data_IF_638795889011
#
_entry.id   IF_638795889011
#
_cell.length_a   1.000
_cell.length_b   1.000
_cell.length_c   1.000
_cell.angle_alpha   90.00
_cell.angle_beta   90.00
_cell.angle_gamma   90.00
#
_symmetry.space_group_name_H-M   'P 1'
#
loop_
_entity.id
_entity.type
_entity.pdbx_description
1 polymer ?
#
# COMPACT_ATOMS: atom_id res chain seq x y z
N UNK A 1 -18.22 -13.82 19.22
CA UNK A 1 -16.84 -13.79 17.68
C UNK A 1 -16.82 -13.01 18.31
N UNK A 2 -15.55 -12.59 18.60
CA UNK A 2 -15.01 -11.10 18.35
C UNK A 2 -15.17 -10.64 16.80
N UNK A 3 -15.19 -9.50 16.60
CA UNK A 3 -15.59 -9.32 15.36
C UNK A 3 -14.12 -9.20 15.01
N UNK A 4 -13.92 -9.11 13.64
CA UNK A 4 -12.82 -9.68 12.96
C UNK A 4 -12.10 -8.27 12.43
N UNK A 5 -10.38 -7.69 12.99
CA UNK A 5 -10.68 -6.80 13.03
C UNK A 5 -9.54 -6.55 11.26
N UNK A 6 -10.11 -5.44 10.85
CA UNK A 6 -9.51 -5.11 9.68
C UNK A 6 -8.77 -4.06 8.95
N UNK A 7 -7.55 -3.86 8.67
CA UNK A 7 -6.58 -2.41 7.96
C UNK A 7 -6.50 -3.08 6.45
N UNK A 8 -6.77 -2.04 5.57
CA UNK A 8 -7.26 -1.72 4.08
C UNK A 8 -6.28 -1.57 3.45
N UNK A 9 -5.05 -1.98 2.85
CA UNK A 9 -3.51 -2.02 2.46
C UNK A 9 -3.38 -1.48 1.59
N UNK A 10 -4.86 -1.09 0.33
CA UNK A 10 -4.59 -0.41 -0.70
C UNK A 10 -5.86 0.71 -1.37
N UNK A 11 -6.11 1.80 -0.78
CA UNK A 11 -7.26 2.63 -1.41
C UNK A 11 -6.85 4.04 -2.00
N UNK A 12 -7.58 4.35 -2.62
CA UNK A 12 -6.81 5.77 -3.41
C UNK A 12 -8.10 6.79 -2.85
N UNK A 13 -7.68 8.05 -2.94
CA UNK A 13 -9.12 9.36 -2.65
C UNK A 13 -8.93 10.33 -3.69
N UNK A 14 -9.97 10.67 -4.16
CA UNK A 14 -10.31 11.66 -5.17
C UNK A 14 -10.75 12.61 -4.80
N UNK A 15 -10.54 14.01 -4.98
CA UNK A 15 -11.22 15.18 -4.38
C UNK A 15 -11.22 16.45 -5.00
N UNK A 16 -11.53 16.53 -6.74
CA UNK A 16 -11.16 17.68 -7.79
C UNK A 16 -11.77 18.40 -7.17
N UNK A 17 -13.28 18.70 -6.99
CA UNK A 17 -13.76 20.02 -6.49
C UNK A 17 -12.30 21.28 -5.45
N UNK A 18 -12.09 20.00 -4.68
CA UNK A 18 -10.61 21.20 -3.80
C UNK A 18 -9.30 20.75 -3.92
N UNK A 19 -9.06 19.56 -4.92
CA UNK A 19 -7.97 19.51 -5.19
C UNK A 19 -7.94 19.31 -6.77
N UNK A 20 -8.11 20.39 -8.03
CA UNK A 20 -8.10 19.89 -9.57
C UNK A 20 -7.24 18.48 -9.64
N UNK A 21 -7.68 18.14 -10.72
CA UNK A 21 -7.12 17.30 -11.75
C UNK A 21 -5.47 17.65 -12.26
N UNK A 22 -4.49 17.42 -12.63
CA UNK A 22 -3.39 17.71 -13.26
C UNK A 22 -3.81 18.13 -14.64
N UNK A 23 -3.65 19.15 -15.77
CA UNK A 23 -4.64 19.11 -16.81
C UNK A 23 -3.19 18.05 -17.84
N UNK A 24 -2.26 17.26 -17.60
CA UNK A 24 -1.95 16.43 -18.47
C UNK A 24 -1.87 15.08 -17.79
N UNK A 25 -2.77 14.98 -17.09
CA UNK A 25 -3.26 13.35 -16.45
C UNK A 25 -3.47 12.55 -17.54
N UNK A 26 -3.05 11.36 -17.96
CA UNK A 26 -3.29 10.27 -18.62
C UNK A 26 -4.80 9.48 -18.35
N UNK A 27 -5.31 9.57 -17.07
CA UNK A 27 -6.59 9.61 -16.54
C UNK A 27 -7.34 10.45 -15.88
N UNK A 28 -9.00 10.52 -15.71
CA UNK A 28 -9.21 11.52 -14.68
C UNK A 28 -10.50 10.76 -14.40
N UNK A 29 -10.29 10.23 -12.85
CA UNK A 29 -11.39 9.47 -12.52
C UNK A 29 -12.76 10.52 -11.89
N UNK A 30 -13.74 9.58 -12.50
CA UNK A 30 -15.16 10.83 -12.35
C UNK A 30 -16.34 9.47 -11.72
N UNK A 31 -17.61 9.86 -11.77
CA UNK A 31 -18.64 9.25 -11.63
C UNK A 31 -18.82 8.53 -9.76
N UNK A 32 -18.64 7.15 -9.97
CA UNK A 32 -18.82 6.84 -9.13
C UNK A 32 -17.36 6.31 -8.69
N UNK A 33 -16.10 6.47 -9.56
CA UNK A 33 -14.53 6.43 -9.28
C UNK A 33 -14.00 7.29 -8.38
N UNK A 34 -14.77 8.59 -7.81
CA UNK A 34 -14.82 9.38 -7.23
C UNK A 34 -14.83 9.10 -5.56
N UNK A 35 -13.47 8.56 -5.24
CA UNK A 35 -13.39 8.13 -4.12
C UNK A 35 -13.32 9.67 -3.17
N UNK A 36 -13.87 10.32 -2.50
CA UNK A 36 -13.89 11.35 -1.73
C UNK A 36 -13.46 10.86 -0.23
N UNK A 37 -12.16 11.47 0.64
CA UNK A 37 -12.20 11.06 1.96
C UNK A 37 -13.66 10.83 2.51
N UNK A 38 -14.66 11.82 2.59
CA UNK A 38 -15.77 11.19 3.29
C UNK A 38 -16.46 10.00 2.67
N UNK A 39 -17.03 9.82 1.75
CA UNK A 39 -17.23 8.40 1.36
C UNK A 39 -15.93 7.45 1.57
N UNK A 40 -14.91 7.36 1.16
CA UNK A 40 -13.99 6.18 1.88
C UNK A 40 -14.30 6.12 3.29
N UNK A 41 -14.39 6.75 4.20
CA UNK A 41 -14.44 6.81 5.48
C UNK A 41 -16.13 5.95 5.30
N UNK A 42 -17.34 6.43 4.85
CA UNK A 42 -18.75 5.63 4.92
C UNK A 42 -18.38 4.37 4.74
N UNK A 43 -17.53 4.07 3.52
CA UNK A 43 -17.32 2.97 3.20
C UNK A 43 -16.41 2.05 4.34
N UNK A 44 -15.27 2.27 4.84
CA UNK A 44 -14.80 1.51 5.96
C UNK A 44 -15.59 1.65 6.92
N UNK A 45 -16.28 2.29 7.29
CA UNK A 45 -17.06 2.12 8.29
C UNK A 45 -18.25 0.93 8.64
N UNK A 46 -19.19 1.17 6.90
CA UNK A 46 -20.20 0.29 6.62
C UNK A 46 -19.14 -0.89 7.42
N UNK A 47 -18.06 -1.54 6.59
CA UNK A 47 -17.61 -2.55 6.83
C UNK A 47 -16.93 -3.03 7.53
N UNK A 48 -16.83 -2.50 8.91
CA UNK A 48 -16.00 -2.77 10.34
C UNK A 48 -14.24 -2.07 9.99
N UNK A 49 -13.84 -1.58 8.74
CA UNK A 49 -12.57 -1.46 8.47
C UNK A 49 -11.73 -0.43 9.29
N UNK A 50 -10.78 -0.65 10.57
CA UNK A 50 -10.67 0.32 11.16
C UNK A 50 -9.98 1.38 10.90
N UNK A 51 -8.47 0.86 9.95
CA UNK A 51 -7.54 1.33 8.83
C UNK A 51 -7.67 1.39 7.94
N UNK A 52 -6.32 2.24 6.90
CA UNK A 52 -6.77 2.44 5.53
C UNK A 52 -4.71 2.91 5.01
N UNK A 53 -4.32 2.22 4.20
CA UNK A 53 -3.02 2.83 3.52
C UNK A 53 -3.90 3.34 2.28
N UNK A 54 -3.75 5.14 2.51
CA UNK A 54 -3.88 6.16 0.91
C UNK A 54 -2.86 5.80 0.24
N UNK A 55 -2.71 4.55 -0.71
CA UNK A 55 -1.68 4.92 -2.06
C UNK A 55 -2.12 6.12 -2.99
N UNK A 56 -1.76 6.90 -3.13
CA UNK A 56 -1.27 8.41 -3.80
C UNK A 56 -1.89 7.18 -5.76
N UNK A 57 -2.42 8.29 -6.01
CA UNK A 57 -3.22 7.43 -7.38
C UNK A 57 -2.00 7.87 -8.31
N UNK A 58 -1.46 7.61 -9.45
CA UNK A 58 -0.84 8.24 -10.80
C UNK A 58 -2.00 8.76 -11.90
N UNK A 59 -3.07 8.17 -11.93
CA UNK A 59 -4.46 8.92 -12.54
C UNK A 59 -4.63 9.91 -11.01
N UNK A 60 -5.24 11.13 -12.37
CA UNK A 60 -5.47 12.67 -11.76
C UNK A 60 -4.80 13.68 -11.37
N UNK A 61 -3.64 12.67 -10.02
CA UNK A 61 -3.15 13.72 -9.37
C UNK A 61 -1.20 13.39 -9.53
N UNK A 62 -0.75 12.14 -9.78
CA UNK A 62 0.12 12.35 -10.39
C UNK A 62 1.29 12.40 -9.03
N UNK A 63 2.02 13.20 -9.01
CA UNK A 63 3.15 13.26 -8.23
C UNK A 63 2.80 14.65 -7.02
N UNK A 64 1.22 14.95 -7.41
CA UNK A 64 0.46 15.95 -6.62
C UNK A 64 -0.16 15.29 -5.21
N UNK A 65 0.50 15.27 -4.46
CA UNK A 65 0.64 14.55 -3.09
C UNK A 65 -0.91 15.51 -2.11
N UNK A 66 -1.22 16.71 -2.62
CA UNK A 66 -2.48 17.31 -1.50
C UNK A 66 -3.57 16.97 -1.36
N UNK A 67 -3.82 15.81 -2.02
CA UNK A 67 -5.50 15.26 -1.32
C UNK A 67 -5.16 14.07 -0.43
N UNK A 68 -3.68 13.34 -0.95
CA UNK A 68 -3.39 12.07 0.51
C UNK A 68 -3.35 12.97 1.83
N UNK A 69 -1.84 13.91 1.54
CA UNK A 69 -1.79 14.62 2.80
C UNK A 69 -2.87 15.20 3.81
N UNK A 70 -3.97 16.13 2.99
CA UNK A 70 -5.09 16.34 3.62
C UNK A 70 -5.74 15.42 4.19
N UNK A 71 -6.03 14.31 3.83
CA UNK A 71 -6.87 13.48 4.09
C UNK A 71 -5.94 12.73 5.56
N UNK A 72 -4.85 12.53 5.28
CA UNK A 72 -3.78 11.98 6.17
C UNK A 72 -4.09 12.87 7.70
N UNK A 73 -4.10 14.11 7.47
CA UNK A 73 -4.20 15.48 8.68
C UNK A 73 -5.08 15.19 9.24
N UNK A 74 -6.08 14.92 8.65
CA UNK A 74 -7.53 14.82 8.55
C UNK A 74 -8.57 13.79 9.27
N UNK A 75 -7.44 12.72 9.23
CA UNK A 75 -7.80 11.34 9.76
C UNK A 75 -7.70 10.78 11.08
N UNK A 76 -6.49 11.58 11.65
CA UNK A 76 -5.82 11.61 13.80
C UNK A 76 -5.48 10.28 13.53
N UNK A 77 -4.79 9.75 12.50
CA UNK A 77 -3.57 8.69 12.83
C UNK A 77 -4.43 7.48 12.61
N UNK A 78 -5.87 7.24 12.11
CA UNK A 78 -6.53 6.26 11.05
C UNK A 78 -5.65 5.44 9.82
N UNK A 79 -5.46 6.23 9.24
CA UNK A 79 -4.70 6.32 8.33
C UNK A 79 -3.30 6.33 7.84
N UNK A 80 -2.42 5.70 6.68
CA UNK A 80 -1.17 5.78 6.54
C UNK A 80 -0.91 6.22 5.00
N UNK A 81 0.00 6.87 4.30
CA UNK A 81 0.22 7.44 2.53
C UNK A 81 1.28 6.81 2.04
N UNK A 82 0.99 5.79 0.93
CA UNK A 82 2.43 6.03 -0.12
C UNK A 82 1.70 7.21 -0.68
N UNK A 83 2.91 7.70 -1.25
CA UNK A 83 3.38 9.00 -1.94
C UNK A 83 3.57 8.77 -3.27
N UNK A 84 2.95 9.42 -4.31
CA UNK A 84 3.80 9.44 -5.56
C UNK A 84 5.06 10.68 -5.71
N UNK A 85 6.15 10.40 -5.81
CA UNK A 85 7.30 11.20 -6.20
C UNK A 85 8.45 11.54 -7.47
N UNK A 86 8.78 11.96 -7.69
CA UNK A 86 9.93 11.97 -9.05
C UNK A 86 10.91 11.25 -8.23
N UNK A 87 11.66 10.79 -9.13
CA UNK A 87 13.23 9.85 -8.90
C UNK A 87 14.50 10.65 -7.79
N UNK A 88 14.31 11.96 -8.50
CA UNK A 88 15.08 13.27 -7.80
C UNK A 88 14.19 13.62 -6.70
N UNK A 89 13.53 13.00 -6.30
CA UNK A 89 13.01 13.95 -4.82
C UNK A 89 14.17 13.33 -3.48
N UNK A 90 14.34 14.88 -2.76
CA UNK A 90 14.98 14.69 -1.78
C UNK A 90 15.22 13.67 -0.52
N UNK A 91 15.94 13.33 0.34
CA UNK A 91 15.96 13.14 1.56
C UNK A 91 15.25 13.73 2.38
N UNK A 92 15.03 15.17 2.65
CA UNK A 92 14.33 16.33 3.36
C UNK A 92 13.21 16.53 2.69
N UNK A 93 12.35 15.91 1.38
CA UNK A 93 11.00 16.38 1.31
C UNK A 93 10.37 14.96 1.77
N UNK A 94 11.33 13.78 1.28
CA UNK A 94 11.26 12.60 2.19
C UNK A 94 10.60 12.54 3.84
N UNK A 95 11.35 13.41 4.28
CA UNK A 95 11.50 13.05 5.81
C UNK A 95 10.27 14.21 5.74
N UNK A 96 9.89 15.16 5.30
CA UNK A 96 8.56 15.63 5.36
C UNK A 96 7.46 15.05 4.99
N UNK A 97 7.81 14.30 4.37
CA UNK A 97 6.22 13.15 3.94
C UNK A 97 5.89 12.09 4.94
N UNK A 98 6.99 11.79 5.46
CA UNK A 98 7.25 10.92 6.86
C UNK A 98 6.15 11.60 8.05
N UNK A 99 7.03 12.70 8.20
CA UNK A 99 6.18 13.32 9.12
C UNK A 99 4.47 13.59 9.10
N UNK A 100 4.70 13.51 7.73
CA UNK A 100 3.06 14.12 7.34
C UNK A 100 2.09 12.61 7.44
N UNK A 101 2.77 11.36 7.60
CA UNK A 101 2.29 10.07 7.81
C UNK A 101 2.07 9.21 6.63
N UNK A 102 3.09 9.73 6.02
CA UNK A 102 3.47 8.57 4.37
C UNK A 102 4.45 7.98 4.83
N UNK A 103 4.50 6.41 4.80
CA UNK A 103 4.96 5.24 5.78
C UNK A 103 6.10 4.55 4.21
N UNK A 104 5.70 5.06 3.00
CA UNK A 104 6.66 5.06 1.97
C UNK A 104 6.36 5.70 0.43
N UNK A 105 6.70 5.25 -0.84
CA UNK A 105 6.30 5.69 -2.39
C UNK A 105 6.04 4.84 -2.93
N UNK A 106 5.24 5.18 -4.22
CA UNK A 106 5.04 3.84 -5.36
C UNK A 106 5.98 4.23 -5.84
N UNK A 107 6.38 2.51 -6.43
CA UNK A 107 7.27 2.16 -7.80
C UNK A 107 6.49 2.06 -8.81
N UNK A 108 5.73 2.83 -9.43
CA UNK A 108 4.98 2.14 -10.94
C UNK A 108 5.71 1.45 -11.96
N UNK A 109 6.11 0.72 -12.22
CA UNK A 109 7.00 0.63 -13.80
C UNK A 109 5.82 -0.34 -14.40
N UNK A 110 4.73 -0.90 -13.95
CA UNK A 110 3.64 -1.34 -14.71
C UNK A 110 2.96 -0.31 -15.39
N UNK A 111 3.09 1.08 -15.11
CA UNK A 111 3.00 2.47 -16.14
C UNK A 111 3.38 3.22 -16.45
N UNK A 112 4.98 3.29 -15.97
CA UNK A 112 5.86 3.88 -16.46
C UNK A 112 6.79 3.35 -17.25
N UNK A 113 6.92 2.28 -16.59
CA UNK A 113 8.28 1.41 -17.39
C UNK A 113 9.43 0.97 -16.41
N UNK A 114 10.09 -0.10 -16.43
CA UNK A 114 11.22 -0.11 -15.45
C UNK A 114 12.48 0.77 -16.06
N UNK A 115 12.53 1.35 -17.34
CA UNK A 115 14.00 2.17 -17.86
C UNK A 115 13.30 3.53 -16.97
N UNK A 116 12.12 4.05 -16.29
CA UNK A 116 11.90 5.07 -16.08
C UNK A 116 12.84 5.14 -14.28
N UNK A 117 12.92 4.07 -13.77
CA UNK A 117 13.54 3.38 -12.34
C UNK A 117 15.12 3.37 -12.69
N UNK A 118 15.78 3.74 -13.71
CA UNK A 118 17.00 3.41 -13.96
C UNK A 118 17.80 4.49 -12.71
N UNK A 119 17.59 5.56 -12.79
CA UNK A 119 17.94 6.53 -12.06
C UNK A 119 17.64 6.32 -10.46
N UNK A 120 16.82 5.53 -10.25
CA UNK A 120 16.31 5.61 -9.29
C UNK A 120 17.00 5.26 -7.59
N UNK A 121 18.03 5.18 -7.90
CA UNK A 121 19.10 4.62 -6.88
C UNK A 121 18.98 5.22 -5.84
N UNK A 122 19.17 6.40 -6.04
CA UNK A 122 19.62 7.50 -4.70
C UNK A 122 18.24 7.60 -3.89
N UNK A 123 17.15 7.86 -4.85
CA UNK A 123 15.99 8.03 -3.63
C UNK A 123 15.64 6.64 -3.08
N UNK A 124 15.77 5.26 -3.79
CA UNK A 124 15.87 4.17 -3.08
C UNK A 124 16.80 4.20 -1.75
N UNK A 125 17.62 4.89 -1.70
CA UNK A 125 19.13 4.44 -0.85
C UNK A 125 18.20 5.65 0.22
N UNK A 126 17.73 6.70 -0.19
CA UNK A 126 16.87 7.73 1.11
C UNK A 126 15.95 6.92 1.83
N UNK A 127 14.94 6.36 1.29
CA UNK A 127 13.52 5.83 1.72
C UNK A 127 14.22 4.37 2.24
N UNK A 128 15.69 4.15 2.07
CA UNK A 128 16.03 2.53 3.10
C UNK A 128 16.31 3.28 4.70
N UNK A 129 17.18 4.72 3.79
CA UNK A 129 17.94 5.51 5.36
C UNK A 129 16.74 6.10 6.34
N UNK A 130 15.65 6.41 5.71
CA UNK A 130 14.36 6.87 6.28
C UNK A 130 13.37 5.93 6.67
N UNK A 131 13.53 4.23 6.65
CA UNK A 131 12.73 3.17 7.37
C UNK A 131 11.29 3.28 6.18
N UNK A 132 11.48 4.23 4.87
CA UNK A 132 10.28 3.92 3.95
C UNK A 132 10.56 2.95 3.15
N UNK A 133 8.92 2.65 2.50
CA UNK A 133 8.44 1.46 1.97
C UNK A 133 8.83 2.02 0.78
N UNK A 134 9.45 1.54 -0.08
CA UNK A 134 9.31 1.30 -2.06
C UNK A 134 7.72 0.52 -2.25
N UNK A 135 6.55 0.98 -2.17
CA UNK A 135 6.07 0.67 -2.85
C UNK A 135 5.08 0.14 -4.42
N UNK A 136 5.91 -1.26 -4.99
CA UNK A 136 6.37 -1.75 -5.95
C UNK A 136 4.84 -1.98 -6.96
N UNK A 137 4.66 -1.81 -7.90
CA UNK A 137 3.67 -2.44 -8.95
C UNK A 137 4.29 -2.69 -10.46
N UNK A 138 4.21 -3.75 -11.31
CA UNK A 138 5.04 -4.73 -11.65
C UNK A 138 3.81 -5.40 -12.77
N UNK A 139 4.13 -5.73 -14.11
CA UNK A 139 3.19 -6.72 -14.92
C UNK A 139 4.60 -7.81 -14.96
N UNK A 140 4.40 -8.61 -15.85
CA UNK A 140 4.95 -9.68 -16.73
C UNK A 140 6.54 -9.87 -16.09
N UNK A 141 7.49 -9.70 -16.34
CA UNK A 141 8.70 -9.89 -16.00
C UNK A 141 9.37 -9.18 -15.26
N UNK A 142 8.21 -7.43 -15.19
CA UNK A 142 9.53 -6.40 -14.96
C UNK A 142 9.83 -6.60 -13.58
N UNK A 143 9.59 -7.39 -12.55
CA UNK A 143 9.87 -7.68 -11.24
C UNK A 143 11.30 -8.60 -11.58
N UNK A 144 11.89 -9.22 -12.43
CA UNK A 144 13.39 -9.66 -12.83
C UNK A 144 14.21 -8.59 -12.76
N UNK A 145 13.88 -7.38 -13.66
CA UNK A 145 14.85 -6.49 -14.53
C UNK A 145 14.89 -5.57 -13.09
N UNK A 146 14.07 -5.67 -12.29
CA UNK A 146 14.10 -4.11 -10.98
C UNK A 146 14.39 -5.12 -10.10
N UNK A 147 14.51 -6.42 -9.76
CA UNK A 147 15.18 -6.90 -8.56
C UNK A 147 16.57 -6.56 -8.42
N UNK A 148 17.46 -6.45 -9.07
CA UNK A 148 19.05 -5.80 -8.72
C UNK A 148 18.99 -4.40 -8.03
N UNK A 149 18.06 -4.11 -8.68
CA UNK A 149 18.39 -1.80 -8.51
C UNK A 149 17.38 -1.99 -6.98
N UNK A 150 16.02 -2.96 -6.54
CA UNK A 150 15.92 -2.60 -5.45
C UNK A 150 16.77 -3.91 -4.54
N UNK A 151 17.09 -4.77 -4.75
CA UNK A 151 18.25 -5.41 -3.72
C UNK A 151 19.34 -4.89 -3.44
N UNK A 152 19.80 -4.07 -3.98
CA UNK A 152 20.92 -3.16 -3.88
C UNK A 152 20.79 -1.98 -2.78
N UNK A 153 19.88 -1.91 -2.69
CA UNK A 153 19.35 -0.22 -2.04
C UNK A 153 18.88 -0.39 -0.75
N UNK A 154 18.72 -1.86 -0.61
CA UNK A 154 18.35 -2.46 0.75
C UNK A 154 16.58 -1.66 1.51
N UNK A 155 16.37 -0.79 0.13
CA UNK A 155 14.90 -0.60 1.06
C UNK A 155 13.89 -1.67 1.15
N UNK A 156 12.72 -0.99 1.80
CA UNK A 156 11.84 -2.12 2.19
C UNK A 156 11.13 -2.40 1.39
N UNK A 157 10.75 -3.33 0.49
CA UNK A 157 10.07 -3.27 -0.80
C UNK A 157 8.50 -3.92 -0.13
N UNK A 158 7.05 -3.51 -0.81
CA UNK A 158 6.07 -4.33 -1.04
C UNK A 158 5.65 -4.42 -2.13
N UNK A 159 5.32 -5.02 -2.57
CA UNK A 159 4.58 -5.62 -3.64
C UNK A 159 3.28 -5.90 -3.83
N UNK A 160 2.96 -5.12 -5.07
CA UNK A 160 1.33 -4.72 -4.96
C UNK A 160 0.50 -5.30 -6.04
N UNK A 161 -0.72 -5.96 -5.82
CA UNK A 161 -1.59 -6.90 -6.65
C UNK A 161 -1.25 -7.95 -6.87
N UNK A 162 -0.64 -8.55 -5.80
CA UNK A 162 -0.27 -10.27 -6.00
C UNK A 162 1.02 -10.46 -7.26
N UNK A 163 1.53 -9.05 -7.36
CA UNK A 163 2.67 -9.21 -8.28
C UNK A 163 1.97 -8.74 -10.02
N UNK A 164 0.70 -8.62 -9.89
CA UNK A 164 0.18 -8.78 -11.02
C UNK A 164 0.05 -9.61 -12.42
N UNK A 165 0.04 -11.27 -11.62
CA UNK A 165 0.48 -12.21 -12.43
C UNK A 165 -0.68 -12.16 -13.75
N UNK A 166 -0.19 -13.05 -15.16
CA UNK A 166 -0.52 -13.47 -15.99
C UNK A 166 -1.49 -14.65 -16.01
N UNK A 167 -2.74 -15.04 -15.43
CA UNK A 167 -3.18 -16.55 -15.06
C UNK A 167 -2.95 -17.18 -16.09
N UNK A 168 -3.25 -16.92 -17.45
CA UNK A 168 -2.89 -17.52 -18.76
C UNK A 168 -1.61 -17.86 -18.96
N UNK A 169 -0.17 -17.21 -17.95
CA UNK A 169 1.40 -17.81 -18.16
C UNK A 169 1.72 -18.56 -17.20
N UNK A 170 0.44 -18.56 -16.39
CA UNK A 170 0.37 -19.68 -14.95
C UNK A 170 1.68 -19.20 -14.03
N UNK A 171 2.09 -20.60 -12.96
CA UNK A 171 2.93 -19.91 -11.81
C UNK A 171 4.16 -20.03 -12.30
N UNK A 172 4.54 -20.54 -13.15
CA UNK A 172 5.93 -20.72 -14.35
C UNK A 172 6.47 -19.59 -14.59
N UNK A 173 5.59 -17.98 -14.79
CA UNK A 173 6.54 -17.05 -15.39
C UNK A 173 7.15 -16.32 -14.62
N UNK A 174 7.88 -15.78 -15.31
CA UNK A 174 9.18 -15.48 -15.00
C UNK A 174 9.12 -14.13 -13.40
N UNK A 175 8.49 -13.50 -13.69
CA UNK A 175 7.92 -12.36 -12.92
C UNK A 175 7.77 -13.33 -11.77
N UNK A 176 6.22 -13.82 -11.38
CA UNK A 176 6.26 -14.52 -10.65
C UNK A 176 6.62 -15.42 -9.51
N UNK A 177 7.77 -16.45 -10.44
CA UNK A 177 8.38 -17.02 -9.78
C UNK A 177 9.75 -16.49 -8.70
N UNK A 178 10.17 -14.80 -9.41
CA UNK A 178 11.09 -14.02 -8.86
C UNK A 178 9.72 -13.40 -7.55
N UNK A 179 8.56 -13.30 -7.60
CA UNK A 179 8.35 -12.63 -6.68
C UNK A 179 8.41 -13.74 -5.42
N UNK A 180 7.71 -15.34 -6.05
CA UNK A 180 7.84 -16.50 -4.97
C UNK A 180 9.24 -16.69 -4.17
N UNK A 181 10.23 -16.01 -4.92
CA UNK A 181 11.84 -16.35 -4.34
C UNK A 181 12.25 -15.20 -2.97
N UNK A 182 11.46 -13.82 -3.82
CA UNK A 182 11.36 -12.83 -2.64
C UNK A 182 10.72 -13.14 -1.17
N UNK A 183 9.28 -13.92 -1.32
CA UNK A 183 8.81 -14.38 0.00
C UNK A 183 9.58 -15.50 0.47
N UNK A 184 10.36 -16.56 -0.13
CA UNK A 184 10.97 -17.67 0.57
C UNK A 184 12.29 -17.00 1.01
N UNK A 185 12.61 -15.81 0.50
CA UNK A 185 14.53 -15.17 1.09
C UNK A 185 13.54 -13.69 2.20
N UNK A 186 12.21 -13.74 2.56
CA UNK A 186 11.83 -12.65 3.56
C UNK A 186 12.20 -10.99 2.56
N UNK A 187 12.48 -10.95 1.79
CA UNK A 187 12.45 -9.89 1.08
C UNK A 187 11.52 -8.67 1.08
N UNK A 188 10.48 -9.62 1.28
CA UNK A 188 9.03 -8.39 0.63
C UNK A 188 7.82 -8.86 1.60
N UNK A 189 6.91 -7.71 1.81
CA UNK A 189 5.74 -7.95 1.76
C UNK A 189 5.22 -8.07 0.85
N UNK A 190 3.79 -8.80 0.18
CA UNK A 190 3.08 -8.69 -1.01
C UNK A 190 1.64 -8.50 -0.39
N UNK A 191 1.01 -7.60 -1.13
CA UNK A 191 -0.11 -6.94 -0.98
C UNK A 191 -1.37 -8.23 -2.01
N UNK A 192 -2.01 -9.07 -1.46
CA UNK A 192 -2.94 -9.83 -1.60
C UNK A 192 -4.52 -8.63 -2.18
N UNK A 193 -4.19 -8.22 -3.40
CA UNK A 193 -5.23 -7.24 -3.52
C UNK A 193 -5.36 -7.03 -5.30
N UNK A 194 -6.17 -6.58 -6.39
CA UNK A 194 -6.34 -5.65 -7.35
C UNK A 194 -6.57 -7.26 -8.19
N UNK A 195 -7.21 -8.21 -7.13
CA UNK A 195 -7.88 -9.81 -8.47
C UNK A 195 -8.64 -8.91 -9.50
N UNK A 196 -9.55 -8.48 -9.09
CA UNK A 196 -10.48 -7.66 -10.52
C UNK A 196 -9.74 -7.42 -11.91
N UNK A 197 -8.59 -6.64 -11.50
CA UNK A 197 -7.76 -6.01 -12.13
C UNK A 197 -7.49 -7.08 -13.13
N UNK A 198 -6.76 -9.05 -12.64
CA UNK A 198 -6.03 -9.46 -13.45
C UNK A 198 -6.37 -10.84 -13.38
N UNK A 199 -7.83 -10.86 -13.25
CA UNK A 199 -8.55 -12.34 -13.48
C UNK A 199 -9.20 -12.17 -14.72
N UNK A 200 -9.12 -13.11 -15.64
CA UNK A 200 -9.70 -13.57 -16.76
C UNK A 200 -11.04 -13.95 -16.68
N UNK A 201 -11.39 -14.49 -15.60
CA UNK A 201 -12.89 -15.03 -14.83
C UNK A 201 -13.57 -14.25 -13.67
N UNK A 202 -15.30 -14.23 -13.99
CA UNK A 202 -15.92 -12.90 -13.12
C UNK A 202 -15.66 -13.70 -12.08
N UNK A 203 -16.34 -12.68 -11.22
CA UNK A 203 -16.11 -12.95 -9.50
C UNK A 203 -16.73 -14.74 -9.10
N UNK A 204 -16.26 -15.32 -8.54
CA UNK A 204 -15.00 -15.48 -7.55
C UNK A 204 -13.36 -15.25 -7.72
N UNK A 205 -13.37 -15.02 -9.34
CA UNK A 205 -11.97 -14.80 -9.72
C UNK A 205 -11.22 -16.06 -9.48
N UNK A 206 -11.68 -17.24 -9.76
CA UNK A 206 -10.76 -18.56 -9.44
C UNK A 206 -9.33 -18.67 -10.21
N UNK A 207 -9.24 -18.58 -11.36
CA UNK A 207 -8.02 -18.43 -11.91
C UNK A 207 -6.99 -17.96 -11.47
N UNK A 208 -7.19 -16.96 -10.11
CA UNK A 208 -6.10 -16.53 -9.10
C UNK A 208 -5.88 -17.32 -7.95
N UNK A 209 -6.52 -17.93 -7.66
CA UNK A 209 -6.86 -18.76 -6.41
C UNK A 209 -5.52 -19.60 -6.18
N UNK A 210 -4.79 -20.41 -6.75
CA UNK A 210 -3.74 -20.62 -7.43
C UNK A 210 -2.11 -19.69 -6.63
N UNK A 211 -2.16 -18.42 -7.84
CA UNK A 211 -1.48 -17.58 -7.36
C UNK A 211 -1.13 -17.10 -5.97
N UNK A 212 -2.72 -16.87 -5.16
CA UNK A 212 -3.12 -16.23 -3.73
C UNK A 212 -2.32 -17.59 -2.77
N UNK A 213 -2.32 -18.56 -3.25
CA UNK A 213 -1.97 -19.57 -2.54
C UNK A 213 -0.57 -19.99 -2.40
N UNK A 214 0.05 -19.76 -3.73
CA UNK A 214 1.42 -19.56 -3.41
C UNK A 214 2.23 -18.60 -3.44
N UNK A 215 1.74 -17.49 -3.06
CA UNK A 215 2.31 -15.80 -2.45
C UNK A 215 1.80 -16.54 -0.64
N UNK A 216 1.24 -16.43 -0.58
CA UNK A 216 0.41 -17.35 0.76
C UNK A 216 1.30 -18.40 1.54
N UNK A 217 1.68 -19.17 0.91
CA UNK A 217 2.67 -20.85 1.33
C UNK A 217 4.33 -19.92 1.16
N UNK A 218 4.47 -18.96 0.27
CA UNK A 218 6.02 -18.34 -0.17
C UNK A 218 6.37 -17.33 1.18
N UNK A 219 5.75 -16.67 1.41
CA UNK A 219 5.37 -15.43 1.91
C UNK A 219 5.45 -15.98 3.34
N UNK A 220 4.53 -16.68 3.70
CA UNK A 220 3.62 -17.06 4.96
C UNK A 220 2.88 -15.17 5.29
N UNK A 221 1.44 -15.90 6.33
CA UNK A 221 0.53 -14.60 6.39
C UNK A 221 1.50 -13.66 7.35
N UNK A 222 2.63 -13.36 8.15
CA UNK A 222 3.12 -12.33 8.87
C UNK A 222 4.26 -11.44 7.74
N UNK A 223 4.00 -11.71 6.13
CA UNK A 223 4.60 -10.73 5.13
C UNK A 223 3.11 -10.55 3.73
N UNK A 224 2.37 -10.91 3.94
CA UNK A 224 0.79 -11.02 3.32
C UNK A 224 -0.09 -9.90 4.05
N UNK A 225 -0.50 -8.94 3.14
CA UNK A 225 -1.73 -7.79 3.77
C UNK A 225 -2.80 -7.62 2.84
N UNK A 226 -3.85 -7.52 3.11
CA UNK A 226 -5.06 -7.61 2.21
C UNK A 226 -4.94 -5.99 1.68
N UNK A 227 -5.48 -5.90 0.40
CA UNK A 227 -6.23 -4.47 0.18
C UNK A 227 -7.72 -4.45 -0.84
N UNK A 228 -8.13 -3.74 -0.81
CA UNK A 228 -9.72 -3.32 -1.71
C UNK A 228 -9.26 -3.23 -3.57
N UNK A 229 -8.04 -2.11 -3.14
CA UNK A 229 -8.01 -1.37 -4.21
C UNK A 229 -9.33 0.17 -4.83
N UNK A 230 -10.11 0.01 -3.76
CA UNK A 230 -11.14 0.91 -3.54
C UNK A 230 -10.86 2.48 -4.28
N UNK A 231 -11.43 3.27 -5.29
CA UNK A 231 -12.69 3.10 -5.72
C UNK A 231 -12.54 2.26 -7.17
N UNK A 232 -12.09 1.44 -7.24
CA UNK A 232 -11.66 0.25 -8.12
C UNK A 232 -11.69 1.54 -9.74
N UNK A 233 -10.94 1.82 -9.94
CA UNK A 233 -10.21 2.71 -11.24
C UNK A 233 -10.08 1.80 -12.29
N UNK A 234 -11.06 2.46 -13.05
CA UNK A 234 -10.78 1.42 -14.56
C UNK A 234 -11.29 0.10 -14.70
N UNK A 235 -12.45 -0.41 -14.49
CA UNK A 235 -13.09 -1.29 -14.00
C UNK A 235 -14.25 -1.33 -14.96
N UNK A 236 -14.41 -1.74 -16.04
CA UNK A 236 -15.68 -2.13 -17.10
C UNK A 236 -16.92 -3.01 -16.10
N UNK A 237 -16.69 -3.53 -15.40
CA UNK A 237 -17.54 -4.52 -14.75
C UNK A 237 -17.75 -3.30 -13.54
N UNK A 238 -18.92 -3.82 -12.41
CA UNK A 238 -19.37 -3.15 -11.36
C UNK A 238 -18.78 -4.27 -10.05
N UNK A 239 -17.74 -3.56 -9.52
CA UNK A 239 -16.92 -4.02 -8.20
C UNK A 239 -17.42 -3.53 -7.17
N UNK A 240 -18.32 -4.64 -5.89
CA UNK A 240 -18.59 -4.23 -4.95
C UNK A 240 -17.38 -4.66 -3.53
N UNK A 241 -17.20 -3.58 -2.75
CA UNK A 241 -16.36 -3.47 -1.66
C UNK A 241 -16.41 -5.06 -1.08
N UNK A 242 -17.86 -5.54 -0.32
CA UNK A 242 -17.88 -6.86 0.68
C UNK A 242 -17.81 -8.26 -0.08
N UNK A 243 -18.04 -8.54 -1.27
CA UNK A 243 -17.84 -9.46 -2.27
C UNK A 243 -15.77 -9.66 -1.63
N UNK A 244 -15.30 -8.44 -1.66
CA UNK A 244 -13.41 -8.69 -2.11
C UNK A 244 -13.51 -9.45 -0.85
N UNK A 245 -13.68 -8.76 0.47
CA UNK A 245 -13.45 -9.13 1.43
C UNK A 245 -13.60 -10.32 1.73
N UNK A 246 -14.95 -11.03 1.72
CA UNK A 246 -15.87 -12.25 1.15
C UNK A 246 -14.62 -13.02 0.99
N UNK A 247 -14.01 -12.44 -0.32
CA UNK A 247 -13.32 -14.03 -1.19
C UNK A 247 -11.82 -14.20 -0.46
N UNK A 248 -11.25 -13.32 0.46
CA UNK A 248 -10.25 -13.86 1.29
C UNK A 248 -10.09 -14.92 2.10
N UNK A 249 -11.83 -15.25 2.47
CA UNK A 249 -11.65 -16.31 3.10
C UNK A 249 -11.81 -17.66 2.31
N UNK A 250 -12.26 -17.48 0.69
CA UNK A 250 -11.86 -18.31 0.04
C UNK A 250 -10.71 -18.76 -0.19
N UNK A 251 -9.82 -17.39 -0.21
CA UNK A 251 -8.34 -17.87 -0.56
C UNK A 251 -7.80 -18.29 0.49
N UNK A 252 -7.73 -17.84 1.47
CA UNK A 252 -7.21 -18.21 2.86
C UNK A 252 -7.83 -18.54 3.90
N UNK A 253 -8.13 -20.04 3.45
CA UNK A 253 -9.43 -20.54 4.76
C UNK A 253 -8.97 -20.62 6.35
N UNK A 254 -7.75 -20.83 6.59
CA UNK A 254 -7.47 -20.91 7.75
C UNK A 254 -7.48 -19.26 8.70
N UNK A 255 -8.62 -19.02 9.86
CA UNK A 255 -8.77 -18.33 10.47
C UNK A 255 -8.00 -17.19 11.15
N UNK A 256 -6.73 -17.96 11.64
CA UNK A 256 -5.61 -17.01 11.87
C UNK A 256 -4.73 -16.92 11.24
N UNK A 257 -4.29 -17.13 9.90
CA UNK A 257 -3.67 -16.87 8.62
C UNK A 257 -4.40 -15.46 8.13
N UNK A 258 -5.97 -15.32 8.37
CA UNK A 258 -6.31 -14.32 7.71
C UNK A 258 -6.28 -13.02 8.80
N UNK A 259 -6.30 -13.32 9.97
CA UNK A 259 -6.70 -12.28 11.00
C UNK A 259 -4.80 -11.82 10.99
N UNK A 260 -3.59 -12.47 11.31
CA UNK A 260 -2.81 -11.93 10.78
C UNK A 260 -2.71 -10.92 9.58
N UNK A 261 -2.92 -11.75 8.28
CA UNK A 261 -3.11 -10.58 6.96
C UNK A 261 -3.69 -9.38 6.97
N UNK A 262 -4.84 -9.42 7.78
CA UNK A 262 -6.32 -8.14 7.82
C UNK A 262 -5.69 -7.44 9.21
N UNK A 263 -5.01 -7.97 10.06
CA UNK A 263 -4.63 -7.40 11.20
C UNK A 263 -3.12 -6.93 11.77
N UNK A 264 -2.86 -8.26 11.95
CA UNK A 264 -1.22 -7.97 13.02
C UNK A 264 0.21 -7.81 12.32
N UNK A 265 -0.11 -7.89 10.77
CA UNK A 265 0.81 -7.66 9.78
C UNK A 265 0.90 -6.37 9.11
N UNK A 266 -0.30 -5.64 8.65
CA UNK A 266 -0.67 -4.39 8.52
C UNK A 266 0.07 -3.52 9.58
N UNK A 267 -0.70 -3.84 10.53
CA UNK A 267 -0.13 -3.15 11.85
C UNK A 267 1.09 -2.97 12.30
N UNK A 268 1.82 -3.91 12.44
CA UNK A 268 3.02 -3.59 12.30
C UNK A 268 4.14 -3.17 10.88
N UNK A 269 3.36 -3.17 9.76
CA UNK A 269 4.60 -2.68 8.73
C UNK A 269 4.03 -1.37 8.55
N UNK A 270 2.84 -0.88 9.00
CA UNK A 270 2.76 0.58 8.99
C UNK A 270 2.55 1.38 9.89
N UNK A 271 2.62 0.62 11.69
CA UNK A 271 3.11 1.13 12.22
C UNK A 271 1.11 2.20 12.88
N UNK A 272 0.37 1.31 12.36
CA UNK A 272 -1.14 1.34 12.88
C UNK A 272 -1.42 0.76 14.13
N UNK A 273 -2.58 1.50 14.77
CA UNK A 273 -3.31 0.78 15.90
C UNK A 273 -2.27 1.34 17.53
N UNK A 274 -1.24 2.11 17.18
CA UNK A 274 -0.96 3.10 18.78
C UNK A 274 -1.46 3.83 19.09
N UNK A 275 -2.59 3.78 19.72
CA UNK A 275 -3.17 5.36 20.34
C UNK A 275 -1.94 6.13 20.58
N UNK A 276 -2.21 7.38 20.87
CA UNK A 276 -1.13 8.44 21.29
C UNK A 276 -0.16 8.07 22.23
N UNK A 277 1.06 7.72 21.67
CA UNK A 277 2.15 7.16 22.32
C UNK A 277 2.96 8.58 22.60
N UNK A 278 2.77 9.52 23.59
CA UNK A 278 4.05 9.98 24.31
C UNK A 278 4.37 10.85 23.22
N UNK A 279 3.71 12.45 23.72
CA UNK A 279 4.62 13.37 24.43
C UNK A 279 5.53 13.34 25.31
N UNK A 280 6.79 13.04 25.01
CA UNK A 280 8.08 12.84 26.43
C UNK A 280 7.81 14.06 27.09
N UNK A 281 7.31 13.58 28.06
CA UNK A 281 7.01 15.20 29.56
C UNK A 281 8.96 15.01 29.57
N UNK A 282 9.72 16.23 29.54
CA UNK A 282 10.77 16.48 29.44
C UNK A 282 10.46 16.91 31.26
N UNK A 283 11.23 16.04 31.79
CA UNK A 283 11.22 15.68 33.25
C UNK A 283 12.09 17.63 33.40
N UNK A 284 11.29 18.59 33.96
CA UNK A 284 11.73 19.97 34.48
C UNK A 284 12.01 19.81 35.54
N UNK A 285 13.62 18.58 35.87
CA UNK A 285 14.11 18.71 37.81
C UNK A 285 14.58 19.97 38.05
N UNK A 286 13.27 20.53 39.05
CA UNK A 286 13.49 21.58 39.76
C UNK A 286 14.94 21.57 40.55
N UNK A 287 15.75 22.39 40.67
CA UNK A 287 16.51 22.21 41.82
C UNK A 287 16.33 22.61 42.67
N UNK A 288 16.54 21.79 44.48
CA UNK A 288 16.09 23.13 45.21
C UNK A 288 17.36 24.21 45.53
N UNK A 289 16.48 25.33 45.16
CA UNK A 289 17.58 26.60 45.61
C UNK A 289 18.05 26.60 47.41
N UNK A 290 19.28 26.27 47.70
CA UNK A 290 19.87 26.95 49.14
C UNK A 290 19.18 29.08 49.34
N UNK A 291 18.68 28.94 50.78
CA UNK A 291 18.58 29.56 51.43
C UNK A 291 19.77 29.97 52.00
N UNK A 292 20.37 31.81 52.28
CA UNK A 292 21.50 32.18 52.86
C UNK A 292 20.89 31.84 54.19
N UNK A 293 21.96 32.15 55.10
CA UNK A 293 22.29 32.13 56.20
C UNK A 293 23.20 33.56 56.45
#
# INVERSE_FOLDING_TARGET
MEAQRVVDCHVHVFDPQRFPYRPDTFYAPAGQELGTPARLRTVLDAHGVEHALLVGPNSGYGEDNRCLLDTLAAAAGRYRGMAVVANSTSRAELAELRAAGVSGVTVNAALLGVGYYADAGGLLADLAALDMIADVQVVDDQLVELAPLLERSGVRVHVDHCGRPDPGAGLGAAGFRELLRWGASARAVVKLSGCVKVSREPYPHRDLLPFVRALVDAFGPDRCVWGSDWPFLRMPERVDYGPLLTLLAEQVPDADARRRILWDTPVREYGLGGGSAQVAEGQCEHEPGAAPG
#
